data_IF_168765690719
#
_entry.id   IF_168765690719
#
_cell.length_a   1.000
_cell.length_b   1.000
_cell.length_c   1.000
_cell.angle_alpha   90.00
_cell.angle_beta   90.00
_cell.angle_gamma   90.00
#
_symmetry.space_group_name_H-M   'P 1'
#
loop_
_entity.id
_entity.type
_entity.pdbx_description
1 polymer ?
#
# COMPACT_ATOMS: atom_id res chain seq x y z
N UNK A 1 -4.03 -8.89 -1.94
CA UNK A 1 -3.41 -7.42 -2.16
C UNK A 1 -2.48 -7.94 -3.48
N UNK A 2 -1.61 -8.89 -3.97
CA UNK A 2 -0.62 -9.44 -5.31
C UNK A 2 -1.82 -9.38 -6.12
N UNK A 3 -2.98 -9.82 -6.23
CA UNK A 3 -3.53 -9.54 -7.36
C UNK A 3 -4.22 -8.02 -7.48
N UNK A 4 -4.42 -7.98 -6.75
CA UNK A 4 -5.32 -6.45 -7.11
C UNK A 4 -4.19 -5.88 -7.32
N UNK A 5 -3.29 -5.53 -7.24
CA UNK A 5 -2.40 -4.87 -7.30
C UNK A 5 -2.11 -4.78 -9.35
N UNK A 6 -1.85 -6.25 -9.26
CA UNK A 6 -1.59 -6.49 -10.54
C UNK A 6 -2.39 -5.95 -11.63
N UNK A 7 -3.82 -5.98 -11.23
CA UNK A 7 -4.91 -6.48 -12.20
C UNK A 7 -5.28 -4.80 -12.01
N UNK A 8 -5.32 -3.66 -11.03
CA UNK A 8 -5.17 -2.04 -10.76
C UNK A 8 -3.91 -1.68 -11.58
N UNK A 9 -2.77 -2.02 -11.24
CA UNK A 9 -1.56 -1.67 -12.40
C UNK A 9 -1.84 -1.62 -13.42
N UNK A 10 -2.34 -2.68 -14.05
CA UNK A 10 -2.80 -2.92 -15.61
C UNK A 10 -3.27 -2.34 -15.98
N UNK A 11 -4.63 -1.81 -15.12
CA UNK A 11 -5.62 -1.10 -15.82
C UNK A 11 -4.86 0.73 -16.21
N UNK A 12 -4.57 0.83 -15.30
CA UNK A 12 -3.77 2.41 -15.57
C UNK A 12 -2.82 2.72 -16.70
N UNK A 13 -2.52 1.51 -17.24
CA UNK A 13 -2.16 2.05 -19.05
C UNK A 13 -2.90 2.26 -19.94
N UNK A 14 -4.41 2.17 -19.46
CA UNK A 14 -5.36 2.75 -20.61
C UNK A 14 -6.09 3.76 -20.79
N UNK A 15 -6.64 4.61 -21.93
CA UNK A 15 -6.68 6.14 -21.49
C UNK A 15 -8.23 5.77 -21.04
N UNK A 16 -9.12 5.08 -20.88
CA UNK A 16 -10.25 5.31 -20.24
C UNK A 16 -9.95 5.14 -18.65
N UNK A 17 -8.88 4.39 -18.30
CA UNK A 17 -9.01 4.64 -16.92
C UNK A 17 -8.12 5.52 -16.30
N UNK A 18 -7.07 6.53 -17.29
CA UNK A 18 -6.63 7.51 -17.00
C UNK A 18 -8.05 8.76 -16.52
N UNK A 19 -8.99 8.96 -17.69
CA UNK A 19 -10.16 9.80 -17.78
C UNK A 19 -10.82 9.52 -16.29
N UNK A 20 -11.14 8.03 -15.99
CA UNK A 20 -11.90 7.53 -14.76
C UNK A 20 -11.17 8.82 -13.49
N UNK A 21 -9.92 8.68 -13.78
CA UNK A 21 -9.31 8.78 -12.11
C UNK A 21 -9.45 10.25 -12.08
N UNK A 22 -9.99 10.97 -13.02
CA UNK A 22 -9.93 12.37 -12.75
C UNK A 22 -10.50 13.21 -11.52
N UNK A 23 -12.04 12.57 -11.19
CA UNK A 23 -12.38 13.18 -9.81
C UNK A 23 -11.76 12.80 -8.98
N UNK A 24 -10.74 11.39 -8.89
CA UNK A 24 -10.58 11.12 -7.48
C UNK A 24 -8.99 12.14 -7.39
N UNK A 25 -8.40 11.80 -8.13
CA UNK A 25 -7.16 12.78 -7.95
C UNK A 25 -7.42 14.45 -7.65
N UNK A 26 -8.07 15.03 -8.80
CA UNK A 26 -8.29 16.25 -8.50
C UNK A 26 -9.29 16.58 -6.99
N UNK A 27 -9.57 15.50 -6.54
CA UNK A 27 -10.45 15.71 -5.47
C UNK A 27 -9.88 15.14 -4.14
N UNK A 28 -8.72 14.85 -4.21
CA UNK A 28 -8.12 13.78 -3.55
C UNK A 28 -6.83 14.76 -2.69
N UNK A 29 -6.53 14.99 -1.49
CA UNK A 29 -5.69 16.14 -0.73
C UNK A 29 -4.30 15.78 -0.52
N UNK A 30 -3.80 14.53 -0.63
CA UNK A 30 -2.24 14.23 -0.95
C UNK A 30 -2.22 13.59 -1.93
N UNK A 31 -3.26 13.55 -3.58
CA UNK A 31 -2.81 13.21 -4.81
C UNK A 31 -3.11 14.27 -5.36
N UNK A 32 -3.29 15.39 -5.52
CA UNK A 32 -3.71 16.51 -5.89
C UNK A 32 -2.31 16.72 -7.04
N UNK A 33 -1.20 17.37 -6.51
CA UNK A 33 -0.08 17.36 -7.14
C UNK A 33 0.57 16.67 -8.78
N UNK A 34 -0.37 15.24 -8.62
CA UNK A 34 0.03 14.51 -9.21
C UNK A 34 -0.31 14.77 -11.01
N UNK A 35 -1.05 15.68 -11.14
CA UNK A 35 -1.92 16.25 -12.60
C UNK A 35 -0.82 17.81 -12.89
N UNK A 36 -0.77 18.28 -12.12
CA UNK A 36 0.59 19.44 -12.25
C UNK A 36 1.64 18.86 -12.47
N UNK A 37 2.20 17.97 -12.27
CA UNK A 37 3.47 17.06 -12.34
C UNK A 37 3.56 16.51 -13.40
N UNK A 38 2.67 15.26 -14.00
CA UNK A 38 2.37 14.51 -15.07
C UNK A 38 1.52 14.37 -15.99
N UNK A 39 0.58 15.18 -15.67
CA UNK A 39 -0.48 15.82 -16.46
C UNK A 39 -1.41 14.32 -16.32
N UNK A 40 -2.77 14.29 -17.20
CA UNK A 40 -3.67 13.24 -16.48
C UNK A 40 -2.91 11.99 -17.01
N UNK A 41 -2.20 11.67 -17.80
CA UNK A 41 -2.12 10.01 -18.47
C UNK A 41 -0.72 9.63 -18.01
N UNK A 42 0.26 10.68 -17.47
CA UNK A 42 1.66 10.57 -16.55
C UNK A 42 0.93 10.28 -15.21
N UNK A 43 -0.12 10.75 -14.62
CA UNK A 43 -0.10 10.54 -13.57
C UNK A 43 -0.89 9.09 -13.28
N UNK A 44 -1.58 8.42 -14.35
CA UNK A 44 -1.84 7.24 -14.67
C UNK A 44 -0.93 6.16 -14.50
N UNK A 45 0.33 6.42 -15.34
CA UNK A 45 0.91 5.97 -15.60
C UNK A 45 2.07 5.38 -14.16
N UNK A 46 2.24 6.92 -13.47
CA UNK A 46 3.09 6.75 -12.15
C UNK A 46 1.90 5.76 -11.00
N UNK A 47 0.69 6.07 -10.93
CA UNK A 47 0.15 5.73 -10.48
C UNK A 47 0.13 3.74 -10.60
N UNK A 48 -0.07 3.18 -12.01
CA UNK A 48 0.05 2.02 -12.51
C UNK A 48 1.88 1.58 -12.09
N UNK A 49 2.49 2.11 -12.21
CA UNK A 49 3.67 1.58 -12.01
C UNK A 49 4.24 1.45 -10.52
N UNK A 50 3.58 2.49 -9.66
CA UNK A 50 3.77 2.17 -8.07
C UNK A 50 2.96 1.02 -7.61
N UNK A 51 2.21 0.88 -8.38
CA UNK A 51 1.37 -0.45 -7.73
C UNK A 51 1.63 -2.04 -8.43
N UNK A 52 2.12 -1.87 -9.39
CA UNK A 52 3.32 -2.98 -10.51
C UNK A 52 4.44 -3.24 -8.70
N UNK A 53 5.17 -2.15 -8.72
CA UNK A 53 6.31 -2.10 -7.55
C UNK A 53 5.74 -2.81 -6.37
N UNK A 54 4.71 -2.50 -6.01
CA UNK A 54 4.03 -2.31 -4.46
C UNK A 54 3.88 -4.63 -4.58
N UNK A 55 2.88 -4.48 -5.38
CA UNK A 55 2.67 -5.86 -6.34
C UNK A 55 3.97 -7.09 -6.28
N UNK A 56 5.39 -6.20 -7.34
CA UNK A 56 6.61 -7.38 -6.84
C UNK A 56 7.39 -7.42 -5.83
N UNK A 57 7.14 -6.20 -4.62
CA UNK A 57 7.99 -6.01 -3.17
C UNK A 57 7.04 -7.52 -2.58
N UNK A 58 5.27 -7.32 -2.61
CA UNK A 58 4.43 -8.16 -1.50
C UNK A 58 4.78 -9.62 -2.42
N UNK A 59 4.61 -9.57 -3.66
CA UNK A 59 5.21 -10.94 -3.78
C UNK A 59 6.41 -11.70 -3.48
N UNK A 60 7.67 -10.43 -3.39
CA UNK A 60 8.75 -11.05 -2.99
C UNK A 60 8.84 -11.63 -1.73
N UNK A 61 7.78 -10.73 -1.17
CA UNK A 61 7.94 -10.65 0.68
C UNK A 61 7.77 -12.44 1.13
N UNK A 62 7.61 -13.36 0.10
CA UNK A 62 6.93 -14.71 0.43
C UNK A 62 8.42 -15.44 0.68
N UNK A 63 10.01 -14.68 0.59
CA UNK A 63 10.92 -15.20 0.02
C UNK A 63 11.68 -14.16 1.35
N UNK A 64 11.77 -12.83 1.41
CA UNK A 64 12.54 -12.29 1.91
C UNK A 64 11.65 -10.96 2.67
N UNK A 65 11.25 -11.02 4.16
CA UNK A 65 10.10 -10.12 4.88
C UNK A 65 10.57 -8.76 4.74
N UNK A 66 11.59 -8.37 4.52
CA UNK A 66 12.24 -6.79 4.31
C UNK A 66 11.94 -6.16 3.19
N UNK A 67 11.26 -7.05 1.97
CA UNK A 67 10.94 -6.31 0.80
C UNK A 67 9.23 -6.63 1.05
N UNK A 68 8.86 -7.99 1.75
CA UNK A 68 7.06 -7.64 2.05
C UNK A 68 6.83 -6.17 3.18
N UNK A 69 7.82 -6.10 4.12
CA UNK A 69 7.51 -4.99 5.00
C UNK A 69 7.58 -3.79 3.56
N UNK A 70 7.93 -3.32 2.43
CA UNK A 70 8.45 -2.20 1.67
C UNK A 70 7.46 -1.87 0.97
N UNK A 71 6.59 -3.50 0.54
CA UNK A 71 5.49 -3.81 -0.09
C UNK A 71 4.44 -3.17 0.49
N UNK A 72 4.41 -3.67 2.24
CA UNK A 72 3.08 -3.09 2.89
C UNK A 72 3.45 -1.82 2.95
N UNK A 73 4.43 -1.26 3.48
CA UNK A 73 4.20 0.50 3.30
C UNK A 73 4.04 1.06 2.57
N UNK A 74 4.24 0.78 1.16
CA UNK A 74 3.68 1.28 -0.09
C UNK A 74 2.61 1.29 -0.46
N UNK A 75 1.56 -0.24 0.22
CA UNK A 75 0.30 0.00 0.21
C UNK A 75 -0.31 0.42 0.97
N UNK A 76 0.29 0.86 2.58
CA UNK A 76 -0.46 1.72 3.62
C UNK A 76 -0.67 2.97 2.65
N UNK A 77 0.64 3.42 2.15
CA UNK A 77 1.09 4.92 2.06
C UNK A 77 -0.08 5.05 0.70
N UNK A 78 -0.68 4.31 -0.31
CA UNK A 78 -2.00 4.17 -1.33
C UNK A 78 -2.60 4.18 -0.85
N UNK A 79 -2.99 3.29 0.30
CA UNK A 79 -4.83 3.17 0.39
C UNK A 79 -5.21 4.50 1.67
N UNK A 80 -4.05 4.93 2.18
CA UNK A 80 -4.33 6.24 3.21
C UNK A 80 -4.45 7.15 2.02
N UNK A 81 -3.49 7.49 0.67
CA UNK A 81 -4.21 8.37 -0.12
C UNK A 81 -5.77 8.04 -0.43
N UNK A 82 -5.78 7.08 -1.21
CA UNK A 82 -7.22 6.79 -1.50
C UNK A 82 -8.43 7.19 -0.65
N UNK A 83 -7.98 6.55 0.52
CA UNK A 83 -9.23 6.47 1.66
C UNK A 83 -9.36 7.83 1.88
N UNK A 84 -8.27 8.62 2.18
CA UNK A 84 -8.48 10.30 1.94
C UNK A 84 -9.47 11.36 1.37
N UNK A 85 -9.53 10.72 0.30
CA UNK A 85 -10.34 11.38 -0.82
C UNK A 85 -11.96 10.96 -0.55
N UNK A 86 -12.41 10.34 0.33
CA UNK A 86 -13.64 10.11 0.17
C UNK A 86 -14.32 11.06 0.87
N UNK A 87 -14.37 11.85 2.10
CA UNK A 87 -14.55 12.99 2.70
C UNK A 87 -14.72 14.33 1.68
N UNK A 88 -13.85 14.65 0.93
CA UNK A 88 -13.91 15.21 -0.35
C UNK A 88 -14.42 15.22 -1.73
N UNK A 89 -15.17 13.90 -1.84
CA UNK A 89 -15.54 13.41 -3.39
C UNK A 89 -16.82 14.36 -3.59
N UNK A 90 -16.98 14.82 -5.21
CA UNK A 90 -18.19 15.88 -5.22
C UNK A 90 -19.11 15.01 -5.02
N UNK A 91 -20.60 14.97 -4.65
CA UNK A 91 -21.78 13.97 -4.48
C UNK A 91 -21.72 13.04 -4.31
N UNK A 92 -21.01 12.52 -3.00
CA UNK A 92 -20.74 11.56 -2.75
C UNK A 92 -21.49 11.05 -1.61
N UNK A 93 -22.58 11.96 -1.25
CA UNK A 93 -23.53 11.81 -0.02
C UNK A 93 -24.95 11.98 -0.65
N UNK A 94 -25.51 10.93 -0.70
CA UNK A 94 -27.08 11.59 -0.99
C UNK A 94 -27.87 12.51 -0.56
N UNK A 95 -28.18 13.46 -1.17
CA UNK A 95 -29.10 14.61 0.02
C UNK A 95 -30.51 14.36 -0.32
N UNK A 96 -31.03 13.86 -0.72
CA UNK A 96 -32.32 12.93 -0.62
C UNK A 96 -32.76 12.35 0.60
N UNK A 97 -31.59 11.75 0.73
CA UNK A 97 -31.54 10.45 2.37
C UNK A 97 -30.46 11.25 3.15
N UNK A 98 -30.85 12.38 3.33
CA UNK A 98 -30.58 13.05 4.18
C UNK A 98 -28.97 13.30 4.30
N UNK A 99 -28.36 12.74 3.45
CA UNK A 99 -26.63 12.94 3.35
C UNK A 99 -25.69 11.81 3.74
N UNK A 100 -24.77 12.32 4.50
CA UNK A 100 -23.85 11.07 5.06
C UNK A 100 -24.47 10.40 6.45
N UNK A 101 -24.75 9.18 6.28
CA UNK A 101 -23.81 8.31 5.57
C UNK A 101 -24.05 7.37 4.51
N UNK A 102 -25.51 8.21 3.42
CA UNK A 102 -25.98 7.38 2.64
C UNK A 102 -25.06 7.82 1.38
N UNK A 103 -24.27 6.60 1.13
CA UNK A 103 -22.88 6.92 -0.02
C UNK A 103 -24.13 6.85 -1.35
N UNK A 104 -23.03 7.58 -2.17
CA UNK A 104 -23.80 7.55 -3.52
C UNK A 104 -22.29 8.20 -4.84
N UNK A 105 -22.67 8.25 -5.97
CA UNK A 105 -21.24 8.19 -6.84
C UNK A 105 -20.52 7.45 -6.85
N UNK A 106 -19.46 8.02 -6.72
CA UNK A 106 -17.89 7.20 -6.76
C UNK A 106 -17.29 6.71 -5.15
N UNK A 107 -18.28 6.99 -3.98
CA UNK A 107 -18.10 7.08 -2.16
C UNK A 107 -17.86 5.50 -2.54
N UNK A 108 -18.84 4.76 -2.61
CA UNK A 108 -19.28 3.15 -2.67
C UNK A 108 -17.63 2.74 -3.24
N UNK A 109 -16.93 2.49 -4.12
CA UNK A 109 -16.25 2.27 -4.64
C UNK A 109 -14.76 2.72 -3.70
N UNK A 110 -14.63 3.60 -3.43
CA UNK A 110 -13.69 4.17 -2.22
C UNK A 110 -13.96 2.95 -1.05
N UNK A 111 -14.70 2.95 -0.49
CA UNK A 111 -14.63 2.16 0.82
C UNK A 111 -14.44 0.29 0.89
N UNK A 112 -14.09 0.25 -0.30
CA UNK A 112 -13.33 -0.96 -0.60
C UNK A 112 -11.68 -0.80 0.51
N UNK A 113 -11.38 0.68 0.21
CA UNK A 113 -9.69 0.74 -0.12
C UNK A 113 -9.99 1.28 1.59
N UNK A 114 -10.69 1.12 2.55
CA UNK A 114 -10.77 1.08 3.99
C UNK A 114 -10.25 -0.10 4.16
N UNK A 115 -11.18 -1.38 3.83
CA UNK A 115 -10.46 -2.67 4.24
C UNK A 115 -9.17 -3.16 3.33
N UNK A 116 -9.01 -2.34 2.27
CA UNK A 116 -7.90 -2.44 2.00
C UNK A 116 -6.44 -2.22 2.78
N UNK A 117 -6.79 -1.03 3.52
CA UNK A 117 -5.70 -0.44 4.45
C UNK A 117 -5.38 -1.17 5.43
N UNK A 118 -6.87 -1.76 6.18
CA UNK A 118 -6.40 -2.89 7.06
C UNK A 118 -5.52 -3.81 6.96
N UNK A 119 -6.16 -4.69 5.87
CA UNK A 119 -5.20 -5.68 5.07
C UNK A 119 -3.51 -5.15 5.19
N UNK A 120 -3.41 -4.26 4.15
CA UNK A 120 -2.05 -3.60 4.27
C UNK A 120 -1.86 -3.30 6.17
N UNK A 121 -2.28 -2.69 6.33
CA UNK A 121 -1.67 -2.82 8.35
C UNK A 121 -1.42 -3.87 8.56
N UNK A 122 -2.44 -4.95 8.71
CA UNK A 122 -2.17 -6.31 8.82
C UNK A 122 -0.49 -6.99 8.87
N UNK A 123 -0.31 -6.98 7.00
CA UNK A 123 0.78 -7.01 6.37
C UNK A 123 1.79 -6.79 7.14
N UNK A 124 1.93 -5.44 7.19
CA UNK A 124 2.95 -4.90 7.32
C UNK A 124 3.29 -5.03 9.08
N UNK A 125 2.41 -5.17 9.89
CA UNK A 125 2.55 -5.91 11.38
C UNK A 125 3.13 -6.93 11.26
N UNK A 126 2.56 -8.04 10.62
CA UNK A 126 3.28 -9.55 10.80
C UNK A 126 4.47 -9.92 10.08
N UNK A 127 4.83 -8.95 9.08
CA UNK A 127 6.12 -9.23 8.57
C UNK A 127 7.58 -8.47 9.76
N UNK A 128 7.12 -6.95 10.16
CA UNK A 128 7.67 -6.88 11.32
C UNK A 128 8.15 -7.64 12.40
N UNK A 129 6.51 -7.96 12.95
CA UNK A 129 7.38 -9.17 13.77
C UNK A 129 8.16 -10.03 13.69
N UNK A 130 7.55 -10.78 12.51
CA UNK A 130 8.96 -11.69 11.91
C UNK A 130 9.99 -11.85 11.77
N UNK A 131 10.43 -10.46 11.05
CA UNK A 131 11.88 -9.73 11.52
C UNK A 131 12.05 -9.93 12.91
N UNK A 132 11.72 -9.22 13.45
CA UNK A 132 12.30 -8.94 15.02
C UNK A 132 12.38 -10.19 15.89
N UNK A 133 11.39 -11.50 15.88
CA UNK A 133 11.86 -12.74 16.09
C UNK A 133 12.70 -13.22 15.51
N UNK A 134 13.33 -13.41 14.64
CA UNK A 134 13.74 -14.16 13.72
C UNK A 134 15.35 -12.99 14.32
N UNK A 135 15.65 -11.97 14.57
CA UNK A 135 16.67 -11.03 15.29
C UNK A 135 17.11 -11.38 16.66
N UNK A 136 15.90 -11.90 17.29
CA UNK A 136 16.03 -11.95 18.75
C UNK A 136 16.48 -13.50 18.72
N UNK A 137 16.03 -14.93 17.98
CA UNK A 137 16.75 -15.76 17.92
C UNK A 137 18.04 -15.91 17.71
N UNK A 138 18.47 -15.07 16.57
CA UNK A 138 20.19 -15.05 16.04
C UNK A 138 20.92 -14.59 16.95
N UNK A 139 20.73 -13.56 17.71
CA UNK A 139 21.56 -12.57 19.21
C UNK A 139 22.21 -14.21 20.30
N UNK A 140 21.16 -14.75 20.55
CA UNK A 140 22.05 -15.87 21.70
C UNK A 140 22.38 -16.44 21.23
N UNK A 141 22.27 -17.23 19.97
CA UNK A 141 23.30 -18.74 19.13
C UNK A 141 24.55 -18.06 18.68
N UNK A 142 24.47 -16.69 18.79
CA UNK A 142 25.81 -16.09 18.13
C UNK A 142 26.82 -15.48 19.32
N UNK A 143 26.27 -15.55 20.40
CA UNK A 143 27.18 -15.30 21.32
C UNK A 143 27.46 -16.16 22.13
N UNK A 144 26.52 -17.28 22.25
CA UNK A 144 27.19 -19.00 22.88
C UNK A 144 28.18 -19.40 21.32
N UNK A 145 28.06 -19.07 19.89
CA UNK A 145 29.56 -19.40 19.04
C UNK A 145 30.68 -18.74 19.72
N UNK A 146 30.64 -17.49 19.79
CA UNK A 146 31.78 -16.65 20.19
C UNK A 146 32.41 -17.00 21.60
N UNK A 147 31.55 -17.64 22.59
CA UNK A 147 31.81 -17.82 23.80
C UNK A 147 32.70 -19.50 23.34
N UNK A 148 32.13 -20.57 22.80
CA UNK A 148 32.88 -21.56 22.66
C UNK A 148 33.84 -21.05 21.45
N UNK A 149 34.02 -20.00 21.01
CA UNK A 149 35.42 -19.92 20.15
C UNK A 149 36.36 -19.46 21.29
N UNK A 150 36.38 -18.97 21.95
CA UNK A 150 37.29 -18.04 22.98
C UNK A 150 37.66 -19.31 23.85
N UNK A 151 36.31 -19.94 24.45
CA UNK A 151 37.03 -21.32 24.92
C UNK A 151 38.35 -22.03 24.39
N UNK A 152 38.17 -22.60 22.82
CA UNK A 152 38.93 -23.47 22.20
C UNK A 152 39.85 -22.42 22.05
N UNK A 153 39.91 -21.58 21.85
CA UNK A 153 41.56 -20.71 21.48
C UNK A 153 42.05 -20.22 22.91
N UNK A 154 42.00 -20.61 23.81
CA UNK A 154 42.82 -20.66 25.30
C UNK A 154 43.16 -22.17 25.77
N UNK A 155 43.07 -22.84 25.25
CA UNK A 155 43.53 -24.42 25.44
C UNK A 155 44.70 -24.68 24.23
#
# INVERSE_FOLDING_TARGET
MVILFLFFGYQKWFEYEAQTLIPYISNGPFIFWLYPVFGIRGASWFLGVSEWLFCALLFAGFWNKKLGILGALGSVASFIGTVTIIPFMPNGWAASAGGFPAMTGNVPFLMKDVVLLAVSIYLLKQDVMRVSLSAQRVAPEELERVARRRERGAA
#
